data_IF_443320865620
#
_entry.id   IF_443320865620
#
_cell.length_a   1.000
_cell.length_b   1.000
_cell.length_c   1.000
_cell.angle_alpha   90.00
_cell.angle_beta   90.00
_cell.angle_gamma   90.00
#
_symmetry.space_group_name_H-M   'P 1'
#
loop_
_entity.id
_entity.type
_entity.pdbx_description
1 polymer ?
#
# COMPACT_ATOMS: atom_id res chain seq x y z
N UNK A 1 -6.08 -18.79 15.40
CA UNK A 1 -4.92 -18.20 15.58
C UNK A 1 -4.77 -17.54 16.97
N UNK A 2 -3.76 -17.52 17.81
CA UNK A 2 -3.40 -16.20 19.01
C UNK A 2 -2.23 -15.58 18.43
N UNK A 3 -2.32 -14.33 17.78
CA UNK A 3 -1.18 -13.29 17.35
C UNK A 3 -0.03 -13.08 18.99
N UNK A 4 0.86 -12.20 19.13
CA UNK A 4 1.50 -11.26 19.54
C UNK A 4 1.80 -10.12 19.07
N UNK A 5 1.57 -9.25 19.97
CA UNK A 5 2.02 -7.87 19.03
C UNK A 5 3.70 -8.03 18.37
N UNK A 6 3.64 -7.53 17.16
CA UNK A 6 5.03 -7.49 16.53
C UNK A 6 5.47 -9.24 16.02
N UNK A 7 4.58 -10.04 15.83
CA UNK A 7 4.83 -11.39 15.25
C UNK A 7 4.90 -11.03 13.72
N UNK A 8 6.24 -11.82 12.93
CA UNK A 8 5.92 -11.65 11.69
C UNK A 8 5.45 -13.47 11.37
N UNK A 9 4.60 -12.98 9.89
CA UNK A 9 4.03 -14.03 9.33
C UNK A 9 3.87 -14.09 7.93
N UNK A 10 3.93 -15.39 7.39
CA UNK A 10 4.46 -15.20 6.46
C UNK A 10 3.39 -16.32 4.82
N UNK A 11 2.51 -15.47 4.16
CA UNK A 11 1.86 -15.95 3.44
C UNK A 11 2.30 -15.70 1.77
N UNK A 12 2.43 -16.71 0.94
CA UNK A 12 2.66 -16.66 -0.15
C UNK A 12 4.12 -15.94 -0.43
N UNK A 13 5.18 -16.48 0.36
CA UNK A 13 6.34 -16.04 0.30
C UNK A 13 6.37 -14.30 0.71
N UNK A 14 5.18 -14.13 0.97
CA UNK A 14 5.03 -12.39 1.52
C UNK A 14 5.21 -12.28 2.91
N UNK A 15 6.24 -11.63 3.53
CA UNK A 15 5.87 -11.28 4.95
C UNK A 15 4.88 -9.85 5.52
N UNK A 16 3.90 -10.67 6.72
CA UNK A 16 3.22 -8.90 7.28
C UNK A 16 3.09 -9.59 8.86
N UNK A 17 3.18 -8.74 9.29
CA UNK A 17 3.43 -8.00 11.15
C UNK A 17 2.15 -8.03 11.59
N UNK A 18 1.08 -8.88 12.49
CA UNK A 18 0.59 -8.29 13.64
C UNK A 18 0.29 -7.22 14.26
N UNK A 19 -0.34 -5.76 14.88
CA UNK A 19 0.07 -5.22 15.68
C UNK A 19 -0.79 -5.16 16.84
N UNK A 20 -0.66 -4.54 17.88
CA UNK A 20 -1.89 -4.07 18.95
C UNK A 20 -1.49 -2.87 19.10
N UNK A 21 -2.89 -2.30 19.10
CA UNK A 21 -2.48 -0.25 19.84
C UNK A 21 -3.39 0.11 20.23
N UNK A 22 -3.37 1.22 20.88
CA UNK A 22 -4.57 1.74 21.60
C UNK A 22 -4.76 2.69 20.61
N UNK A 23 -6.33 3.49 20.24
CA UNK A 23 -6.55 4.51 19.62
C UNK A 23 -6.49 5.73 20.72
N UNK A 24 -6.56 6.82 19.81
CA UNK A 24 -6.53 7.66 20.55
C UNK A 24 -7.94 7.61 21.49
N UNK A 25 -8.82 7.41 21.66
CA UNK A 25 -9.82 7.09 22.30
C UNK A 25 -9.98 6.19 23.37
N UNK A 26 -8.51 5.77 23.62
CA UNK A 26 -8.01 4.73 25.08
C UNK A 26 -8.32 3.38 24.22
N UNK A 27 -9.09 3.10 23.16
CA UNK A 27 -9.72 1.66 22.74
C UNK A 27 -8.72 1.14 22.38
N UNK A 28 -8.43 -0.77 22.61
CA UNK A 28 -7.08 -1.56 21.80
C UNK A 28 -7.68 -1.69 20.62
N UNK A 29 -7.08 -1.55 19.60
CA UNK A 29 -7.37 -1.81 18.30
C UNK A 29 -5.96 -2.82 17.46
N UNK A 30 -6.62 -3.75 16.89
CA UNK A 30 -5.50 -4.86 16.33
C UNK A 30 -5.53 -4.55 14.63
N UNK A 31 -4.54 -5.27 13.94
CA UNK A 31 -4.43 -5.42 12.68
C UNK A 31 -3.24 -5.91 12.46
N UNK A 32 -3.34 -6.04 10.76
CA UNK A 32 -2.11 -6.50 10.11
C UNK A 32 -1.50 -5.69 9.41
N UNK A 33 -0.11 -5.64 9.32
CA UNK A 33 0.74 -4.52 8.17
C UNK A 33 1.76 -5.39 7.37
N UNK A 34 1.47 -4.73 6.34
CA UNK A 34 2.32 -5.29 5.53
C UNK A 34 2.82 -4.33 4.13
N UNK A 35 4.55 -4.14 4.72
CA UNK A 35 5.61 -3.08 3.89
C UNK A 35 6.33 -3.65 2.60
N UNK A 36 5.88 -4.93 2.53
CA UNK A 36 7.04 -5.59 1.61
C UNK A 36 6.84 -5.20 0.45
N UNK A 37 8.60 -4.74 0.16
CA UNK A 37 8.93 -3.70 -1.71
C UNK A 37 8.81 -4.63 -2.40
N UNK A 38 8.86 -6.04 -2.35
CA UNK A 38 8.84 -7.03 -3.43
C UNK A 38 7.24 -7.60 -4.04
N UNK A 39 6.29 -7.59 -3.79
CA UNK A 39 4.75 -7.68 -3.49
C UNK A 39 4.41 -5.99 -3.92
N UNK A 40 4.89 -4.71 -3.25
CA UNK A 40 4.53 -3.45 -3.65
C UNK A 40 5.19 -3.04 -5.13
N UNK A 41 5.93 -3.38 -5.66
CA UNK A 41 6.86 -2.63 -6.44
C UNK A 41 6.18 -2.43 -7.90
N UNK A 42 4.71 -2.39 -7.96
CA UNK A 42 4.02 -1.99 -9.04
C UNK A 42 2.30 -1.53 -8.97
N UNK A 43 2.82 -0.99 -7.64
CA UNK A 43 1.90 0.04 -6.97
C UNK A 43 2.07 1.08 -6.39
N UNK A 44 1.31 2.09 -6.07
CA UNK A 44 1.84 3.46 -5.76
C UNK A 44 1.63 3.67 -4.06
N UNK A 45 1.78 2.57 -3.43
CA UNK A 45 1.64 2.43 -2.19
C UNK A 45 2.59 1.75 -1.70
N UNK A 46 3.37 2.54 -0.40
CA UNK A 46 4.78 1.93 0.48
C UNK A 46 4.52 0.59 1.33
N UNK A 47 3.09 0.63 1.95
CA UNK A 47 2.61 -0.28 2.88
C UNK A 47 0.76 -0.08 3.17
N UNK A 48 0.67 -1.20 3.43
CA UNK A 48 -1.02 -1.22 3.97
C UNK A 48 -1.43 -2.42 4.95
N UNK A 49 -2.69 -1.70 5.59
CA UNK A 49 -3.29 -2.70 6.79
C UNK A 49 -4.61 -2.75 6.28
N UNK A 50 -4.91 -3.75 7.31
CA UNK A 50 -6.21 -4.74 7.15
C UNK A 50 -6.19 -5.26 8.86
N UNK A 51 -7.47 -5.33 9.45
CA UNK A 51 -7.82 -5.90 10.23
C UNK A 51 -8.07 -7.13 10.64
N UNK A 52 -8.12 -7.52 9.58
CA UNK A 52 -8.34 -9.69 9.49
C UNK A 52 -7.24 -9.72 8.70
N UNK A 53 -7.05 -11.52 9.06
CA UNK A 53 -6.05 -12.14 8.24
C UNK A 53 -6.23 -11.85 6.67
N UNK A 54 -7.53 -12.56 6.95
CA UNK A 54 -8.34 -12.93 5.49
C UNK A 54 -8.20 -11.68 4.77
N UNK A 55 -8.13 -10.43 4.91
CA UNK A 55 -7.99 -9.21 4.58
C UNK A 55 -6.73 -9.17 3.86
N UNK A 56 -5.74 -9.28 4.75
CA UNK A 56 -4.50 -9.35 4.20
C UNK A 56 -4.12 -10.12 3.37
N UNK A 57 -4.39 -11.40 3.45
CA UNK A 57 -4.27 -12.53 2.23
C UNK A 57 -4.97 -12.04 1.30
N UNK A 58 -6.18 -11.98 1.19
CA UNK A 58 -7.09 -11.22 -0.17
C UNK A 58 -6.07 -10.21 -0.68
N UNK A 59 -5.64 -8.94 -0.65
CA UNK A 59 -4.88 -8.25 -0.46
C UNK A 59 -3.47 -8.68 -1.73
N UNK A 60 -2.72 -9.42 -0.14
CA UNK A 60 -1.84 -10.20 -0.78
C UNK A 60 -1.81 -10.69 -2.29
N UNK A 61 -2.89 -11.99 -2.61
CA UNK A 61 -3.76 -12.74 -3.93
C UNK A 61 -3.85 -11.62 -4.58
N UNK A 62 -4.44 -10.17 -4.49
CA UNK A 62 -4.75 -9.58 -5.31
C UNK A 62 -3.53 -8.93 -6.18
N UNK A 63 -2.42 -8.32 -5.08
CA UNK A 63 -1.15 -7.87 -5.68
C UNK A 63 -0.40 -8.70 -6.38
N UNK A 64 -0.35 -10.08 -5.93
CA UNK A 64 0.55 -11.06 -7.09
C UNK A 64 -0.63 -11.56 -8.19
N UNK A 65 -1.39 -11.85 -8.19
CA UNK A 65 -2.23 -12.67 -9.44
C UNK A 65 -2.97 -11.41 -9.92
N UNK A 66 -3.11 -10.33 -10.66
CA UNK A 66 -3.61 -9.17 -10.99
C UNK A 66 -2.20 -8.21 -11.32
N UNK A 67 -1.22 -7.84 -11.48
CA UNK A 67 0.31 -7.57 -11.30
C UNK A 67 -0.08 -6.56 -12.73
N UNK A 68 -0.38 -7.47 -13.65
CA UNK A 68 -0.63 -6.73 -15.16
C UNK A 68 -1.58 -5.64 -14.97
N UNK A 69 -2.68 -5.48 -14.24
CA UNK A 69 -3.61 -4.61 -14.20
C UNK A 69 -3.14 -3.47 -13.17
N UNK A 70 -2.12 -3.72 -12.10
CA UNK A 70 -1.50 -3.17 -11.32
C UNK A 70 -0.64 -2.17 -11.79
N UNK A 71 0.14 -2.86 -12.67
CA UNK A 71 1.20 -2.28 -13.66
C UNK A 71 0.22 -0.91 -14.54
N UNK A 72 -0.51 -1.52 -15.47
CA UNK A 72 -1.25 -0.46 -16.31
C UNK A 72 -2.01 0.55 -15.75
N UNK A 73 -2.89 0.32 -13.99
CA UNK A 73 -3.15 1.37 -13.65
C UNK A 73 -1.63 2.42 -12.73
N UNK A 74 -0.72 1.55 -12.75
CA UNK A 74 0.13 2.98 -12.37
C UNK A 74 0.95 3.53 -13.35
N UNK A 75 1.10 3.09 -14.77
CA UNK A 75 1.48 3.70 -15.75
C UNK A 75 0.54 4.66 -16.58
N UNK A 76 -0.85 4.82 -16.15
CA UNK A 76 -2.11 5.37 -16.32
C UNK A 76 -1.83 6.86 -15.25
N UNK A 77 -1.67 6.52 -14.22
CA UNK A 77 -1.37 6.86 -13.29
C UNK A 77 -0.36 8.06 -12.98
N UNK A 78 0.73 7.58 -13.63
CA UNK A 78 1.94 8.49 -14.13
C UNK A 78 1.64 9.19 -15.32
N UNK A 79 1.31 8.43 -16.23
CA UNK A 79 0.83 9.31 -17.70
C UNK A 79 -0.27 10.77 -17.26
N UNK A 80 -1.21 10.70 -16.29
CA UNK A 80 -2.03 11.75 -15.58
C UNK A 80 -1.23 12.58 -14.64
N UNK A 81 -0.15 12.49 -13.70
CA UNK A 81 0.60 13.18 -13.26
C UNK A 81 1.63 14.13 -14.52
N UNK A 82 2.20 13.29 -15.01
CA UNK A 82 2.50 14.20 -16.34
C UNK A 82 2.05 14.86 -17.20
N UNK A 83 1.02 14.55 -17.68
CA UNK A 83 -0.05 15.81 -18.66
C UNK A 83 -0.46 16.76 -17.65
N UNK A 84 -0.73 16.47 -16.02
CA UNK A 84 -0.89 17.66 -15.32
C UNK A 84 0.31 18.70 -14.96
N UNK A 85 1.00 17.71 -14.82
CA UNK A 85 2.24 19.05 -14.93
C UNK A 85 2.89 19.84 -16.17
N UNK A 86 2.76 18.97 -17.27
CA UNK A 86 3.34 19.83 -18.56
C UNK A 86 1.22 20.68 -18.64
N UNK A 87 0.92 20.41 -18.36
CA UNK A 87 -0.64 21.54 -18.74
C UNK A 87 -0.34 22.80 -17.91
N UNK A 88 0.65 22.44 -16.94
CA UNK A 88 1.04 23.69 -15.73
C UNK A 88 2.24 24.32 -16.29
N UNK A 89 3.26 23.89 -17.04
CA UNK A 89 4.07 24.46 -17.35
C UNK A 89 3.95 25.55 -18.55
N UNK A 90 2.94 25.39 -19.34
CA UNK A 90 2.11 26.22 -20.11
C UNK A 90 1.87 27.52 -20.31
N UNK A 91 1.26 27.27 -19.06
CA UNK A 91 0.83 29.21 -18.70
C UNK A 91 0.94 29.58 -17.52
N UNK A 92 1.63 28.73 -16.08
CA UNK A 92 1.82 29.07 -15.09
C UNK A 92 3.70 28.88 -14.13
N UNK A 93 4.23 29.71 -15.16
CA UNK A 93 6.03 30.32 -15.14
C UNK A 93 5.67 31.09 -14.02
N UNK A 94 5.30 30.35 -12.26
CA UNK A 94 5.63 31.14 -11.11
C UNK A 94 6.90 30.70 -10.64
N UNK A 95 8.04 31.38 -10.93
CA UNK A 95 8.99 31.56 -10.74
C UNK A 95 9.02 32.14 -9.47
N UNK A 96 8.67 31.36 -8.51
CA UNK A 96 8.50 32.39 -7.00
C UNK A 96 10.15 32.87 -6.58
N UNK A 97 10.39 34.04 -6.87
CA UNK A 97 11.54 35.07 -6.39
C UNK A 97 10.27 36.15 -5.50
#
# INVERSE_FOLDING_TARGET
MNYKNDDIITYRDTPYEYHEWTTFDGKPAKGFHCDDETLLQHVNVVSFGTMTEIEMHNKIDDYLDNIEHHKEMQRLHDAGCQAYYDSKTRWDNYTGD
#
